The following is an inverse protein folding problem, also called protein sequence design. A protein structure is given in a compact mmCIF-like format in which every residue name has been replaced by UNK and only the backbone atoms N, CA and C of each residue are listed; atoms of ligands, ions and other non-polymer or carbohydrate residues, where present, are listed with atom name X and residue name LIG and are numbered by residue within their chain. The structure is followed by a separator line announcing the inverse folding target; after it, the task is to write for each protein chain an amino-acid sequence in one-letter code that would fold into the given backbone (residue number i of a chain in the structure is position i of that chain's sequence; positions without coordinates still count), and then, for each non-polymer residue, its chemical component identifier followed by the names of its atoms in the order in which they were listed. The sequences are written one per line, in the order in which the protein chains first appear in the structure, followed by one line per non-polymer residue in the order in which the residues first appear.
data_IF_053871918791
#
_entry.id   IF_053871918791
#
_cell.length_a   1.000
_cell.length_b   1.000
_cell.length_c   1.000
_cell.angle_alpha   90.00
_cell.angle_beta   90.00
_cell.angle_gamma   90.00
#
_symmetry.space_group_name_H-M   'P 1'
#
loop_
_entity.id
_entity.type
_entity.pdbx_description
1 polymer ?
#
# COMPACT_ATOMS: atom_id res chain seq x y z
N UNK A 1 6.60 24.22 52.16
CA UNK A 1 6.95 24.26 51.05
C UNK A 1 7.23 22.43 50.81
N UNK A 2 5.92 22.19 50.24
CA UNK A 2 5.96 20.82 49.85
C UNK A 2 5.52 21.37 48.14
N UNK A 3 6.47 20.42 47.61
CA UNK A 3 6.27 20.22 46.37
C UNK A 3 6.12 18.88 45.71
N UNK A 4 4.39 18.93 45.24
CA UNK A 4 4.23 17.43 44.76
C UNK A 4 4.38 17.66 43.48
N UNK A 5 5.19 16.56 43.00
CA UNK A 5 5.34 16.53 41.27
C UNK A 5 4.51 15.63 40.66
N UNK A 6 3.92 16.11 39.72
CA UNK A 6 2.57 15.10 39.18
C UNK A 6 3.20 14.94 38.20
N UNK A 7 3.50 13.09 38.23
CA UNK A 7 3.78 12.37 36.63
C UNK A 7 2.49 12.83 36.07
N UNK A 8 2.89 13.34 34.82
CA UNK A 8 2.06 13.11 33.31
C UNK A 8 2.35 12.14 32.82
N UNK A 9 1.31 10.98 32.97
CA UNK A 9 1.54 9.78 31.63
C UNK A 9 0.78 10.77 30.81
N UNK A 10 1.71 10.39 29.48
CA UNK A 10 1.28 11.18 27.87
C UNK A 10 0.96 10.13 27.76
N UNK A 11 -0.55 9.72 27.84
CA UNK A 11 -1.33 8.93 26.61
C UNK A 11 -0.97 9.22 24.86
N UNK A 12 0.33 8.01 24.24
CA UNK A 12 0.25 8.32 23.18
C UNK A 12 -0.99 8.09 22.71
N UNK A 13 -1.95 8.79 22.19
CA UNK A 13 -3.09 8.05 21.02
C UNK A 13 -2.71 7.84 19.61
N UNK A 14 -1.90 7.15 19.72
CA UNK A 14 -1.72 6.97 18.14
C UNK A 14 -2.90 6.71 16.84
N UNK A 15 -3.26 8.11 16.72
CA UNK A 15 -4.50 7.86 15.62
C UNK A 15 -3.61 7.98 14.09
N UNK A 16 -3.59 6.73 13.68
CA UNK A 16 -2.42 6.16 12.56
C UNK A 16 -3.91 5.75 11.55
N UNK A 17 -4.79 6.69 11.64
CA UNK A 17 -6.05 6.09 10.20
C UNK A 17 -5.75 6.66 9.82
N UNK A 18 -4.45 6.43 8.72
CA UNK A 18 -4.80 7.14 7.47
C UNK A 18 -5.51 6.78 6.56
N UNK A 19 -6.22 7.95 6.40
CA UNK A 19 -7.10 8.38 4.97
C UNK A 19 -6.65 8.08 3.54
N UNK A 20 -7.20 7.72 2.51
CA UNK A 20 -7.05 7.16 1.23
C UNK A 20 -6.10 8.49 0.55
N UNK A 21 -4.99 8.15 0.33
CA UNK A 21 -4.16 9.25 -0.33
C UNK A 21 -4.58 9.68 -1.92
N UNK A 22 -4.33 10.90 -2.03
CA UNK A 22 -5.40 11.44 -3.16
C UNK A 22 -4.24 10.66 -4.45
N UNK A 23 -3.65 9.88 -4.53
CA UNK A 23 -3.17 9.10 -5.57
C UNK A 23 -4.24 7.65 -6.07
N UNK A 24 -5.03 7.61 -5.01
CA UNK A 24 -5.90 6.73 -5.32
C UNK A 24 -7.43 7.28 -5.74
N UNK A 25 -6.85 7.40 -6.40
CA UNK A 25 -8.06 7.94 -7.34
C UNK A 25 -9.65 8.15 -6.91
N UNK A 26 -9.70 9.30 -5.20
CA UNK A 26 -11.12 9.56 -5.00
C UNK A 26 -11.30 10.86 -5.51
N UNK A 27 -12.36 11.00 -6.67
CA UNK A 27 -13.03 11.55 -7.54
C UNK A 27 -12.38 12.83 -8.93
N UNK A 28 -10.93 12.13 -9.67
CA UNK A 28 -10.43 12.29 -10.35
C UNK A 28 -10.49 11.30 -11.41
N UNK A 29 -10.63 11.89 -12.81
CA UNK A 29 -10.17 10.16 -14.03
C UNK A 29 -9.04 10.05 -14.36
N UNK A 30 -8.40 8.85 -13.12
CA UNK A 30 -7.31 8.67 -13.24
C UNK A 30 -6.97 8.05 -15.09
N UNK A 31 -5.79 9.01 -15.22
CA UNK A 31 -5.89 8.52 -17.06
C UNK A 31 -4.33 8.02 -16.81
N UNK A 32 -3.43 7.72 -15.41
CA UNK A 32 -2.11 7.36 -14.87
C UNK A 32 -1.68 5.86 -16.20
N UNK A 33 -0.31 6.27 -16.73
CA UNK A 33 0.01 4.64 -17.64
C UNK A 33 -0.16 3.34 -16.31
N UNK A 34 -0.63 2.96 -16.81
CA UNK A 34 -0.35 1.40 -16.47
C UNK A 34 -0.74 0.01 -17.23
N UNK A 35 0.21 -0.90 -17.15
CA UNK A 35 0.19 -1.91 -17.30
C UNK A 35 -0.29 -3.38 -16.76
N UNK A 36 -0.74 -4.59 -17.86
CA UNK A 36 -1.52 -5.63 -16.78
C UNK A 36 -0.56 -6.94 -17.21
N UNK A 37 -0.03 -7.21 -16.26
CA UNK A 37 0.77 -8.71 -16.19
C UNK A 37 0.31 -9.81 -17.36
N UNK A 38 0.99 -10.17 -18.16
CA UNK A 38 0.69 -11.57 -18.25
C UNK A 38 0.83 -12.91 -18.08
N UNK A 39 1.55 -12.74 -17.31
CA UNK A 39 2.58 -13.91 -16.55
C UNK A 39 2.96 -13.59 -14.86
N UNK A 40 2.99 -14.41 -13.76
CA UNK A 40 3.14 -14.13 -12.81
C UNK A 40 4.90 -14.14 -13.12
N UNK A 41 5.19 -12.71 -12.25
CA UNK A 41 6.30 -12.44 -12.00
C UNK A 41 6.86 -11.63 -10.47
N UNK A 42 7.68 -11.03 -10.06
CA UNK A 42 7.93 -9.77 -9.12
C UNK A 42 8.68 -8.38 -9.66
N UNK A 43 7.28 -7.70 -9.10
CA UNK A 43 7.98 -6.44 -9.02
C UNK A 43 8.26 -6.03 -7.59
N UNK A 44 9.45 -4.81 -7.56
CA UNK A 44 10.23 -4.37 -6.14
C UNK A 44 10.27 -5.60 -5.22
N UNK A 45 10.61 -6.64 -5.32
CA UNK A 45 10.95 -8.03 -4.69
C UNK A 45 9.62 -8.72 -4.08
N UNK A 46 8.08 -8.14 -4.82
CA UNK A 46 6.56 -8.97 -4.72
C UNK A 46 6.54 -9.30 -5.51
N UNK A 47 6.28 -11.02 -4.79
CA UNK A 47 5.56 -11.54 -6.42
C UNK A 47 4.28 -11.42 -6.53
N UNK A 48 4.02 -11.69 -7.85
CA UNK A 48 2.62 -10.74 -8.21
C UNK A 48 2.06 -12.11 -9.05
N UNK A 49 0.96 -12.36 -9.36
CA UNK A 49 0.00 -13.31 -10.50
C UNK A 49 0.23 -12.78 -11.51
N UNK A 50 -0.23 -13.83 -12.65
CA UNK A 50 -0.78 -13.07 -13.71
C UNK A 50 -1.75 -11.99 -13.82
N UNK A 51 -2.63 -10.97 -14.41
CA UNK A 51 -3.49 -9.95 -14.68
C UNK A 51 -3.65 -8.72 -13.56
N UNK A 52 -2.18 -8.37 -13.01
CA UNK A 52 -1.59 -7.48 -11.70
C UNK A 52 -1.66 -6.50 -12.54
N UNK A 53 -2.34 -5.03 -11.92
CA UNK A 53 -2.07 -3.95 -12.51
C UNK A 53 -1.28 -3.59 -12.10
N UNK A 54 -0.13 -2.37 -12.84
CA UNK A 54 0.84 -2.07 -12.21
C UNK A 54 0.57 -0.68 -12.37
N UNK A 55 0.42 0.00 -11.25
CA UNK A 55 0.45 1.39 -11.81
C UNK A 55 1.83 2.61 -12.42
N UNK A 56 1.91 3.12 -13.07
CA UNK A 56 2.80 4.27 -13.05
C UNK A 56 2.28 5.92 -12.74
N UNK A 57 3.91 6.61 -12.47
CA UNK A 57 3.46 7.88 -12.70
C UNK A 57 4.06 8.24 -13.69
N UNK A 58 2.98 8.92 -14.63
CA UNK A 58 3.37 9.82 -15.66
C UNK A 58 4.78 10.65 -16.16
N UNK A 59 5.48 10.58 -16.62
CA UNK A 59 6.67 10.86 -16.99
C UNK A 59 6.74 11.86 -17.85
N UNK A 60 5.75 11.81 -19.02
CA UNK A 60 5.39 12.82 -19.97
C UNK A 60 4.18 13.23 -20.41
N UNK A 61 2.87 13.73 -21.26
CA UNK A 61 2.02 13.95 -20.75
C UNK A 61 1.38 13.52 -22.07
N UNK A 62 1.89 12.10 -22.93
CA UNK A 62 1.17 11.35 -23.55
C UNK A 62 1.14 9.74 -23.07
N UNK A 63 2.11 9.38 -21.92
CA UNK A 63 1.67 7.87 -21.11
C UNK A 63 0.90 8.46 -20.28
N UNK A 64 -0.15 7.69 -20.66
CA UNK A 64 -1.73 7.61 -19.95
C UNK A 64 -2.59 6.42 -20.48
N UNK A 65 -2.97 5.81 -19.59
CA UNK A 65 -3.98 4.40 -19.75
C UNK A 65 -3.03 3.33 -19.88
N UNK A 66 -3.19 2.42 -20.62
CA UNK A 66 -3.17 0.97 -20.52
C UNK A 66 -1.93 1.07 -21.68
N UNK A 67 -0.70 0.21 -21.17
CA UNK A 67 0.73 0.67 -21.63
C UNK A 67 0.84 -1.09 -22.17
N UNK A 68 1.30 -0.88 -23.98
CA UNK A 68 1.60 -2.13 -24.21
C UNK A 68 2.90 -3.01 -23.74
N UNK A 69 3.80 -2.70 -22.11
CA UNK A 69 4.77 -2.99 -22.03
C UNK A 69 4.84 -2.67 -20.59
N UNK A 70 5.39 -3.21 -19.41
CA UNK A 70 5.98 -2.60 -18.45
C UNK A 70 6.80 -1.54 -18.51
N UNK A 71 6.27 -0.27 -17.64
CA UNK A 71 7.13 1.34 -17.86
C UNK A 71 8.11 0.79 -16.52
N UNK A 72 9.37 1.68 -16.66
CA UNK A 72 10.20 1.37 -15.34
C UNK A 72 9.72 1.66 -14.03
N UNK A 73 9.80 0.26 -13.65
CA UNK A 73 10.06 0.42 -11.90
C UNK A 73 9.88 0.89 -11.05
N UNK A 74 10.98 2.18 -11.08
CA UNK A 74 11.40 3.10 -10.82
C UNK A 74 10.29 3.83 -10.14
N UNK A 75 9.17 4.52 -11.04
CA UNK A 75 8.28 5.22 -11.68
C UNK A 75 6.80 4.00 -10.89
N UNK A 76 6.81 3.47 -10.31
CA UNK A 76 5.77 2.16 -10.16
C UNK A 76 5.02 2.90 -8.90
N UNK A 77 3.74 2.94 -8.98
CA UNK A 77 3.46 4.02 -7.62
C UNK A 77 2.20 3.00 -7.31
N UNK A 78 1.81 2.05 -7.75
CA UNK A 78 0.72 1.15 -7.27
C UNK A 78 0.88 -0.35 -8.12
N UNK A 79 0.47 -1.49 -7.23
CA UNK A 79 0.35 -2.53 -7.49
C UNK A 79 -1.22 -3.22 -6.79
N UNK A 80 -2.29 -3.48 -8.11
CA UNK A 80 -2.94 -3.83 -7.68
C UNK A 80 -3.00 -5.66 -7.93
N UNK A 81 -3.57 -6.63 -7.10
CA UNK A 81 -3.65 -7.98 -7.85
C UNK A 81 -5.03 -8.04 -8.51
N UNK A 82 -5.08 -8.90 -9.01
CA UNK A 82 -6.64 -9.52 -9.60
C UNK A 82 -7.71 -9.43 -8.64
N UNK A 83 -9.36 -9.12 -8.82
CA UNK A 83 -9.83 -9.67 -7.76
C UNK A 83 -10.04 -10.58 -7.68
N UNK A 84 -10.32 -11.12 -5.96
CA UNK A 84 -10.43 -12.05 -5.40
C UNK A 84 -9.15 -13.24 -5.71
N UNK A 85 -7.83 -12.28 -5.83
CA UNK A 85 -6.90 -13.01 -5.74
C UNK A 85 -6.04 -11.87 -4.06
N UNK A 86 -5.62 -12.38 -3.25
CA UNK A 86 -4.17 -11.88 -2.44
C UNK A 86 -3.20 -12.87 -2.35
N UNK A 87 -2.07 -12.60 -2.10
CA UNK A 87 -0.97 -12.98 -1.46
C UNK A 87 -0.36 -12.74 -0.24
N UNK A 88 -0.18 -13.75 0.63
CA UNK A 88 0.54 -13.78 2.08
C UNK A 88 2.01 -12.43 2.08
N UNK A 89 1.80 -11.81 2.32
CA UNK A 89 2.94 -11.24 2.64
C UNK A 89 2.80 -10.54 3.97
N UNK A 90 4.28 -10.57 4.67
CA UNK A 90 4.17 -9.91 6.57
C UNK A 90 3.28 -10.52 6.95
N UNK A 91 2.66 -12.15 6.80
CA UNK A 91 1.79 -12.61 7.51
C UNK A 91 0.02 -12.10 7.19
N UNK A 92 0.17 -11.74 6.45
CA UNK A 92 -1.34 -10.67 6.28
C UNK A 92 -1.57 -11.10 4.76
N UNK A 93 -2.98 -11.98 4.31
CA UNK A 93 -3.21 -11.73 2.94
C UNK A 93 -3.33 -10.40 2.34
N UNK A 94 -2.84 -9.78 1.26
CA UNK A 94 -2.82 -8.38 0.51
C UNK A 94 -3.26 -8.64 -0.66
N UNK A 95 -3.55 -7.66 -1.08
CA UNK A 95 -4.40 -7.51 -2.72
C UNK A 95 -3.70 -6.11 -3.35
N UNK A 96 -3.05 -5.19 -2.47
CA UNK A 96 -2.59 -4.16 -2.71
C UNK A 96 -1.63 -3.39 -2.44
N UNK A 97 -0.35 -2.96 -3.14
CA UNK A 97 0.24 -1.82 -3.11
C UNK A 97 0.37 -0.31 -3.15
N UNK A 98 0.62 0.66 -2.64
CA UNK A 98 0.37 1.56 -3.20
C UNK A 98 1.56 2.44 -2.49
N UNK A 99 2.84 3.05 -3.41
CA UNK A 99 3.69 4.16 -2.92
C UNK A 99 3.19 5.48 -2.46
N UNK A 100 4.14 5.58 -0.95
CA UNK A 100 3.79 6.89 -0.68
C UNK A 100 3.41 8.13 -1.49
N UNK A 101 2.41 9.28 -1.09
CA UNK A 101 1.98 10.17 -1.68
C UNK A 101 3.25 11.62 -1.02
N UNK A 102 4.18 11.06 0.17
CA UNK A 102 5.71 11.97 0.73
C UNK A 102 6.45 11.52 -0.62
N UNK A 103 7.04 12.02 -1.23
CA UNK A 103 8.15 11.85 -2.64
C UNK A 103 9.20 11.83 -1.31
N UNK A 104 9.90 12.13 -0.21
CA UNK A 104 10.62 11.54 0.59
C UNK A 104 10.95 10.46 1.34
N UNK A 105 9.48 10.06 1.43
CA UNK A 105 9.37 8.64 2.13
C UNK A 105 9.95 7.74 0.68
N UNK A 106 10.60 6.50 0.82
CA UNK A 106 10.95 5.72 -0.16
C UNK A 106 10.08 4.87 1.14
N UNK A 107 9.73 3.49 -0.12
CA UNK A 107 8.45 2.63 0.40
C UNK A 107 7.11 2.63 -0.26
N UNK A 108 6.34 2.29 0.41
CA UNK A 108 4.57 1.39 0.60
C UNK A 108 3.38 1.37 1.48
N UNK A 109 2.50 1.45 1.53
CA UNK A 109 1.24 0.94 2.06
C UNK A 109 1.17 -0.51 1.77
N UNK A 110 0.79 -1.26 1.96
CA UNK A 110 0.34 -2.78 1.98
C UNK A 110 -1.14 -2.71 2.28
N UNK A 111 -1.89 -2.84 1.44
CA UNK A 111 -3.30 -3.15 1.92
C UNK A 111 -4.35 -4.32 2.27
N UNK A 112 -4.55 -4.45 3.43
CA UNK A 112 -5.04 -5.95 3.71
C UNK A 112 -6.36 -6.57 2.84
N UNK A 113 -6.31 -7.58 2.28
CA UNK A 113 -7.31 -8.25 1.14
C UNK A 113 -9.25 -8.62 1.79
N UNK A 114 -9.62 -7.76 1.35
CA UNK A 114 -11.17 -8.13 2.17
C UNK A 114 -11.67 -8.95 1.59
N UNK A 115 -12.51 -10.03 2.59
CA UNK A 115 -13.30 -11.31 2.76
C UNK A 115 -11.76 -12.46 2.83
N UNK A 116 -10.81 -12.20 2.87
CA UNK A 116 -10.02 -13.12 2.90
C UNK A 116 -9.54 -13.73 4.85
N UNK A 117 -9.75 -15.07 5.19
CA UNK A 117 -8.99 -15.55 6.68
C UNK A 117 -7.66 -15.31 6.33
N UNK A 118 -7.54 -14.68 7.66
CA UNK A 118 -6.40 -14.35 8.35
C UNK A 118 -6.08 -14.77 9.50
N UNK A 119 -4.78 -15.80 9.53
CA UNK A 119 -4.48 -16.18 10.86
C UNK A 119 -3.87 -15.16 11.74
N UNK A 120 -4.48 -14.81 12.83
CA UNK A 120 -4.20 -13.97 13.54
C UNK A 120 -3.12 -14.00 14.22
N UNK A 121 -2.24 -14.89 14.44
CA UNK A 121 -0.82 -15.14 15.04
C UNK A 121 -0.25 -14.49 15.99
N UNK A 122 -0.80 -13.35 16.19
CA UNK A 122 0.21 -12.21 16.89
C UNK A 122 -0.50 -10.96 16.75
N UNK A 123 -0.22 -10.02 17.78
CA UNK A 123 -1.15 -8.75 18.32
C UNK A 123 -0.56 -7.73 17.03
N UNK A 124 0.22 -7.42 16.33
CA UNK A 124 0.22 -6.48 15.26
C UNK A 124 -0.60 -7.14 14.49
N UNK A 125 -0.58 -8.27 13.78
CA UNK A 125 -1.33 -8.86 12.60
C UNK A 125 -3.03 -8.54 13.41
N UNK A 126 -2.97 -8.65 14.04
CA UNK A 126 -4.42 -8.55 14.83
C UNK A 126 -4.82 -6.55 15.01
N UNK A 127 -3.82 -6.07 15.41
CA UNK A 127 -4.17 -4.45 15.25
C UNK A 127 -3.72 -4.09 13.48
N UNK A 128 -3.37 -4.70 13.00
CA UNK A 128 -3.13 -4.26 11.55
C UNK A 128 -4.93 -4.57 10.37
N UNK A 129 -5.21 -5.88 11.10
CA UNK A 129 -6.31 -6.32 10.62
C UNK A 129 -7.62 -5.34 11.30
N UNK A 130 -7.56 -5.16 12.20
CA UNK A 130 -8.68 -4.54 13.40
C UNK A 130 -8.55 -2.50 12.64
N UNK A 131 -7.52 -2.42 11.75
CA UNK A 131 -7.75 -1.25 11.47
C UNK A 131 -8.36 -1.08 9.85
N UNK A 132 -8.69 -2.04 9.17
CA UNK A 132 -9.16 -1.83 8.01
C UNK A 132 -8.47 -1.06 7.05
N UNK A 133 -7.51 -0.96 7.45
CA UNK A 133 -6.46 0.25 6.98
C UNK A 133 -4.82 -0.55 6.10
N UNK A 134 -3.86 0.62 5.05
CA UNK A 134 -2.79 0.16 5.43
C UNK A 134 -1.86 -0.10 6.17
N UNK A 135 -0.94 -1.09 5.85
CA UNK A 135 0.10 -0.68 6.72
C UNK A 135 1.53 0.22 5.94
N UNK A 136 1.84 1.13 6.24
CA UNK A 136 2.83 2.22 6.23
C UNK A 136 4.32 1.06 6.36
N UNK A 137 5.25 1.06 5.15
CA UNK A 137 6.60 0.32 5.15
C UNK A 137 7.42 1.12 4.48
N UNK A 138 8.58 1.85 5.39
CA UNK A 138 9.29 2.72 5.29
C UNK A 138 10.63 2.18 4.87
N UNK A 139 11.08 2.27 3.49
CA UNK A 139 12.12 1.68 3.17
C UNK A 139 13.77 2.81 3.90
N UNK A 140 15.06 2.37 3.91
CA UNK A 140 15.86 2.93 4.99
C UNK A 140 16.83 3.27 3.63
#
# INVERSE_FOLDING_TARGET
MIVLGLLGITSFSLTACGGCPLIAGCNGRDNSPYYMTTVSNQVRGIPIPPQTKLTYQSQHFRQKFEQKHALKEKNLSSIYLPPDIAIIWGGMPVDMFIQFSNPEMKGFSAYPARGFKAELSNEFLRLWKSCESDLNIKLK
#
